data_IF_281079734201
#
_entry.id   IF_281079734201
#
_cell.length_a   1.000
_cell.length_b   1.000
_cell.length_c   1.000
_cell.angle_alpha   90.00
_cell.angle_beta   90.00
_cell.angle_gamma   90.00
#
_symmetry.space_group_name_H-M   'P 1'
#
loop_
_entity.id
_entity.type
_entity.pdbx_description
1 polymer ?
#
# COMPACT_ATOMS: atom_id res chain seq x y z
N UNK A 1 -4.62 -6.60 -31.86
CA UNK A 1 -5.26 -6.06 -30.06
C UNK A 1 -4.26 -4.44 -29.82
N UNK A 2 -5.02 -3.53 -29.98
CA UNK A 2 -4.49 -2.28 -29.43
C UNK A 2 -3.66 -2.42 -27.71
N UNK A 3 -2.36 -2.82 -27.52
CA UNK A 3 -1.55 -2.20 -26.48
C UNK A 3 -1.57 -0.84 -26.50
N UNK A 4 -2.57 -0.81 -25.33
CA UNK A 4 -2.74 0.74 -24.28
C UNK A 4 -1.74 0.58 -23.53
N UNK A 5 -0.99 1.38 -23.69
CA UNK A 5 0.04 1.85 -22.67
C UNK A 5 -1.04 3.35 -21.31
N UNK A 6 0.24 3.06 -20.47
CA UNK A 6 -0.01 4.19 -19.69
C UNK A 6 0.15 6.06 -19.91
N UNK A 7 -0.42 6.80 -20.44
CA UNK A 7 -0.02 8.05 -20.23
C UNK A 7 1.12 8.32 -19.20
N UNK A 8 1.73 9.25 -19.35
CA UNK A 8 1.94 10.70 -18.18
C UNK A 8 1.13 11.00 -17.18
N UNK A 9 -0.02 11.57 -18.59
CA UNK A 9 -1.04 12.10 -16.79
C UNK A 9 -2.24 10.67 -16.19
N UNK A 10 -1.78 9.58 -16.86
CA UNK A 10 -2.54 8.54 -15.90
C UNK A 10 -1.82 7.87 -14.82
N UNK A 11 -0.51 8.02 -14.99
CA UNK A 11 0.93 7.91 -14.20
C UNK A 11 0.65 8.83 -12.88
N UNK A 12 0.88 10.14 -13.64
CA UNK A 12 0.54 11.44 -12.21
C UNK A 12 -0.83 11.32 -11.68
N UNK A 13 -1.81 10.96 -12.22
CA UNK A 13 -3.03 10.67 -11.29
C UNK A 13 -3.24 9.09 -10.25
N UNK A 14 -2.47 8.08 -10.84
CA UNK A 14 -1.83 7.38 -9.84
C UNK A 14 -0.95 7.59 -8.53
N UNK A 15 0.01 8.39 -9.03
CA UNK A 15 0.55 8.92 -7.72
C UNK A 15 -0.13 9.85 -6.79
N UNK A 16 -0.98 10.70 -7.66
CA UNK A 16 -1.30 11.87 -6.81
C UNK A 16 -2.75 10.82 -5.58
N UNK A 17 -3.34 9.70 -6.65
CA UNK A 17 -4.38 8.62 -5.55
C UNK A 17 -3.80 8.18 -4.48
N UNK A 18 -2.36 7.72 -4.95
CA UNK A 18 -0.97 6.83 -3.63
C UNK A 18 -1.03 7.75 -2.78
N UNK A 19 -0.65 9.26 -3.07
CA UNK A 19 -0.69 10.26 -1.96
C UNK A 19 -1.61 10.64 -0.91
N UNK A 20 -2.96 10.03 -1.67
CA UNK A 20 -3.95 10.32 -0.84
C UNK A 20 -4.50 9.63 -0.08
N UNK A 21 -3.88 8.15 -0.21
CA UNK A 21 -4.27 7.22 0.44
C UNK A 21 -3.47 6.63 1.55
N UNK A 22 -2.52 6.86 1.32
CA UNK A 22 -0.95 6.53 2.18
C UNK A 22 -0.94 7.04 3.57
N UNK A 23 -1.56 8.28 3.83
CA UNK A 23 -1.49 9.12 5.44
C UNK A 23 -2.63 8.46 6.05
N UNK A 24 -3.60 7.53 5.66
CA UNK A 24 -4.09 7.14 6.01
C UNK A 24 -3.90 5.75 6.77
N UNK A 25 -3.16 5.16 5.90
CA UNK A 25 -2.29 3.61 6.02
C UNK A 25 -1.40 4.12 7.26
N UNK A 26 -0.62 4.90 7.10
CA UNK A 26 0.41 5.48 8.33
C UNK A 26 -0.45 5.48 9.35
N UNK A 27 -1.39 6.56 9.66
CA UNK A 27 -2.23 7.03 10.75
C UNK A 27 -2.36 5.26 11.28
N UNK A 28 -3.33 4.43 10.55
CA UNK A 28 -3.64 2.68 11.31
C UNK A 28 -2.41 2.34 11.42
N UNK A 29 -1.16 2.35 10.49
CA UNK A 29 -0.11 1.56 10.89
C UNK A 29 0.20 1.84 12.31
N UNK A 30 0.72 3.32 12.20
CA UNK A 30 1.57 4.22 13.70
C UNK A 30 0.36 3.52 14.82
N UNK A 31 -0.89 3.68 14.72
CA UNK A 31 -1.69 3.39 15.80
C UNK A 31 -1.28 1.87 16.30
N UNK A 32 -1.21 0.61 15.27
CA UNK A 32 -1.11 -0.65 15.69
C UNK A 32 0.11 -1.07 16.04
N UNK A 33 0.03 -1.65 17.52
CA UNK A 33 0.91 -2.81 17.93
C UNK A 33 1.59 -3.49 16.98
N UNK A 34 2.95 -3.41 17.65
CA UNK A 34 4.14 -4.36 16.81
C UNK A 34 4.39 -3.96 15.26
N UNK A 35 3.99 -2.64 14.58
CA UNK A 35 4.01 -2.63 13.56
C UNK A 35 5.43 -2.14 13.27
N UNK A 36 6.28 -2.68 11.71
CA UNK A 36 7.52 -2.64 12.11
C UNK A 36 7.41 -1.31 10.63
N UNK A 37 6.75 -1.83 9.99
CA UNK A 37 7.05 -0.58 8.47
C UNK A 37 6.31 0.62 8.21
N UNK A 38 6.53 1.62 9.27
CA UNK A 38 5.53 2.84 9.34
C UNK A 38 6.50 3.13 8.36
N UNK A 39 7.76 3.24 8.52
CA UNK A 39 9.00 3.95 8.52
C UNK A 39 8.76 3.63 7.07
N UNK A 40 8.35 2.92 5.94
CA UNK A 40 8.55 2.60 4.76
C UNK A 40 7.21 3.05 4.12
N UNK A 41 6.20 3.07 4.88
CA UNK A 41 5.30 3.81 4.26
C UNK A 41 5.27 5.24 3.96
N UNK A 42 6.19 5.76 5.02
CA UNK A 42 6.68 7.35 5.44
C UNK A 42 7.48 7.42 4.11
N UNK A 43 8.26 6.98 4.25
CA UNK A 43 9.03 6.69 2.80
C UNK A 43 9.05 6.86 1.44
N UNK A 44 7.91 5.70 1.22
CA UNK A 44 7.22 5.97 0.37
C UNK A 44 6.16 6.85 -0.37
N UNK A 45 5.94 7.53 1.15
CA UNK A 45 4.99 9.02 0.52
C UNK A 45 5.40 10.12 0.23
N UNK A 46 7.02 10.09 0.76
CA UNK A 46 8.19 11.27 0.13
C UNK A 46 8.61 11.09 -0.58
N UNK A 47 8.60 10.06 -1.04
CA UNK A 47 9.06 9.36 -2.98
C UNK A 47 8.10 9.71 -3.57
N UNK A 48 6.67 9.76 -3.44
CA UNK A 48 5.62 10.07 -3.88
C UNK A 48 5.53 11.20 -4.52
N UNK A 49 5.61 12.70 -3.16
CA UNK A 49 5.69 13.65 -3.23
C UNK A 49 7.01 14.00 -4.07
N UNK A 50 8.07 13.87 -4.63
CA UNK A 50 9.54 13.76 -5.01
C UNK A 50 8.69 13.33 -6.31
N UNK A 51 8.34 12.44 -6.52
CA UNK A 51 7.77 11.88 -7.99
C UNK A 51 6.99 12.71 -8.69
N UNK A 52 6.23 13.72 -7.87
CA UNK A 52 5.31 14.55 -8.50
C UNK A 52 5.79 15.66 -8.68
N UNK A 53 6.89 16.34 -8.41
CA UNK A 53 7.62 17.60 -8.52
C UNK A 53 8.63 17.40 -10.00
N UNK A 54 9.22 16.09 -9.69
CA UNK A 54 10.17 16.15 -10.82
C UNK A 54 9.70 14.97 -12.18
N UNK A 55 10.05 14.90 -13.07
CA UNK A 55 9.82 14.21 -13.92
C UNK A 55 10.46 12.66 -13.46
N UNK A 56 9.09 11.70 -13.99
CA UNK A 56 9.50 10.24 -13.14
C UNK A 56 9.65 9.47 -14.43
N UNK A 57 10.36 8.38 -14.42
CA UNK A 57 10.59 7.56 -15.02
C UNK A 57 9.85 6.00 -14.53
N UNK A 58 9.62 5.30 -15.62
CA UNK A 58 8.95 3.95 -15.13
C UNK A 58 9.58 3.15 -14.07
N UNK A 59 10.88 3.22 -14.41
CA UNK A 59 12.03 2.48 -13.22
C UNK A 59 11.37 2.68 -11.70
N UNK A 60 11.33 3.93 -11.77
CA UNK A 60 11.51 4.67 -10.38
C UNK A 60 9.82 4.29 -10.24
N UNK A 61 8.74 4.50 -10.72
CA UNK A 61 7.32 4.21 -10.31
C UNK A 61 7.51 2.90 -10.00
N UNK A 62 8.08 1.94 -10.65
CA UNK A 62 8.45 0.46 -10.22
C UNK A 62 9.08 0.37 -9.39
N UNK A 63 10.33 0.53 -8.77
CA UNK A 63 10.88 0.55 -7.50
C UNK A 63 10.04 1.29 -6.60
N UNK A 64 9.47 2.40 -6.56
CA UNK A 64 8.24 3.04 -5.24
C UNK A 64 7.28 1.83 -4.97
N UNK A 65 6.89 1.13 -5.98
CA UNK A 65 5.49 -0.20 -6.11
C UNK A 65 6.33 -1.12 -5.62
N UNK A 66 7.50 -1.28 -5.52
CA UNK A 66 8.05 -2.20 -4.74
C UNK A 66 8.56 -2.06 -3.11
N UNK A 67 8.94 -0.87 -3.15
CA UNK A 67 9.28 -0.38 -1.88
C UNK A 67 7.86 -0.71 -0.69
N UNK A 68 6.51 -0.66 -1.31
CA UNK A 68 5.71 -1.00 -0.70
C UNK A 68 5.57 -2.03 0.12
N UNK A 69 5.25 -2.36 1.49
CA UNK A 69 5.81 -3.95 1.98
C UNK A 69 4.16 -4.13 1.87
N UNK A 70 3.94 -5.47 1.61
CA UNK A 70 2.95 -6.45 1.96
C UNK A 70 2.92 -6.87 3.15
N UNK A 71 2.27 -6.60 4.50
CA UNK A 71 2.50 -7.05 5.60
C UNK A 71 1.87 -8.32 6.08
N UNK A 72 0.66 -8.16 4.97
CA UNK A 72 -0.57 -9.67 5.47
C UNK A 72 0.70 -10.44 4.47
N UNK A 73 0.74 -11.95 5.20
CA UNK A 73 1.18 -12.86 4.67
C UNK A 73 0.12 -14.18 4.51
N UNK A 74 -0.54 -13.63 2.88
CA UNK A 74 -1.76 -14.46 2.91
C UNK A 74 -1.60 -15.97 2.44
N UNK A 75 -0.10 -17.16 3.14
CA UNK A 75 -0.15 -18.38 2.94
C UNK A 75 -1.45 -18.72 3.67
N UNK A 76 -1.35 -20.10 3.09
CA UNK A 76 -2.33 -21.02 3.73
C UNK A 76 -2.84 -21.44 5.35
N UNK A 77 -1.91 -20.77 5.59
CA UNK A 77 -1.68 -21.66 7.39
C UNK A 77 -1.18 -20.00 8.13
N UNK A 78 -1.64 -19.15 7.50
CA UNK A 78 -1.37 -17.64 8.40
C UNK A 78 -2.56 -17.68 9.29
N UNK A 79 -2.13 -17.13 10.24
CA UNK A 79 -3.72 -16.95 11.57
C UNK A 79 -3.29 -15.31 11.74
N UNK A 80 -4.40 -14.34 11.87
CA UNK A 80 -4.52 -13.33 11.91
C UNK A 80 -4.03 -13.13 13.69
N UNK A 81 -3.50 -11.88 14.10
CA UNK A 81 -3.21 -11.47 15.45
C UNK A 81 -4.88 -11.92 15.86
N UNK A 82 -5.23 -12.80 16.93
CA UNK A 82 -6.68 -13.18 17.78
C UNK A 82 -6.29 -12.84 19.39
N UNK A 83 -7.28 -12.24 19.94
CA UNK A 83 -7.70 -11.69 21.56
C UNK A 83 -8.90 -12.64 21.61
N UNK A 84 -8.88 -12.81 23.04
CA UNK A 84 -10.14 -12.97 23.85
C UNK A 84 -10.73 -11.92 24.29
N UNK A 85 -12.22 -12.41 24.26
CA UNK A 85 -13.61 -11.35 24.58
C UNK A 85 -13.58 -11.44 26.05
N UNK A 86 -14.49 -10.60 26.46
CA UNK A 86 -14.84 -11.03 27.91
C UNK A 86 -15.91 -12.33 27.83
N UNK A 87 -16.35 -12.81 27.04
CA UNK A 87 -16.94 -14.14 26.85
C UNK A 87 -16.08 -15.23 26.96
N UNK A 88 -14.72 -15.23 26.55
CA UNK A 88 -13.64 -15.86 26.25
C UNK A 88 -13.96 -16.78 24.86
N UNK A 89 -14.51 -16.08 24.01
CA UNK A 89 -14.80 -16.08 22.71
C UNK A 89 -12.74 -15.44 21.28
N UNK A 90 -12.47 -16.41 21.13
CA UNK A 90 -11.45 -15.81 20.01
C UNK A 90 -11.64 -15.10 18.81
N UNK A 91 -11.17 -13.82 19.21
CA UNK A 91 -11.84 -12.86 17.93
C UNK A 91 -10.52 -12.15 17.44
N UNK A 92 -10.34 -11.95 15.44
CA UNK A 92 -9.48 -10.97 15.24
C UNK A 92 -9.66 -9.71 15.99
N UNK A 93 -8.39 -9.21 15.93
CA UNK A 93 -8.26 -7.80 16.55
C UNK A 93 -8.79 -6.61 15.55
N UNK A 94 -9.71 -5.66 15.84
CA UNK A 94 -10.10 -4.90 15.04
C UNK A 94 -9.11 -3.85 14.34
N UNK A 95 -7.97 -3.97 14.36
CA UNK A 95 -6.98 -3.05 14.42
C UNK A 95 -5.76 -3.90 13.16
N UNK A 96 -6.87 -5.37 13.04
CA UNK A 96 -6.08 -6.05 12.03
C UNK A 96 -6.68 -5.91 10.74
N UNK A 97 -8.15 -6.20 10.66
CA UNK A 97 -9.35 -5.30 9.60
C UNK A 97 -9.04 -4.14 9.43
N UNK A 98 -9.04 -3.27 10.19
CA UNK A 98 -9.04 -1.91 9.78
C UNK A 98 -7.46 -1.62 8.78
N UNK A 99 -6.45 -2.33 9.24
CA UNK A 99 -4.89 -2.13 8.26
C UNK A 99 -5.32 -2.85 7.07
N UNK A 100 -5.73 -4.02 6.67
CA UNK A 100 -6.14 -4.44 5.79
C UNK A 100 -6.94 -3.81 4.96
N UNK A 101 -7.92 -3.35 5.48
CA UNK A 101 -8.35 -2.19 4.36
C UNK A 101 -7.90 -1.10 3.45
N UNK A 102 -7.12 -0.69 4.82
CA UNK A 102 -6.27 1.00 4.17
C UNK A 102 -4.73 0.21 3.44
N UNK A 103 -4.26 -1.04 3.58
CA UNK A 103 -3.36 -1.41 2.65
C UNK A 103 -3.82 -1.91 1.22
N UNK A 104 -5.21 -2.30 1.26
CA UNK A 104 -5.18 -3.19 -0.33
C UNK A 104 -5.52 -1.77 -1.19
N UNK A 105 -5.52 -0.92 -1.01
CA UNK A 105 -5.91 0.18 -2.17
C UNK A 105 -4.00 0.32 -2.48
N UNK A 106 -3.43 1.11 -1.36
CA UNK A 106 -2.11 1.17 -1.56
C UNK A 106 -1.35 0.11 -2.48
N UNK A 107 -1.92 -1.12 -2.07
CA UNK A 107 -0.76 -2.32 -2.98
C UNK A 107 -1.20 -2.06 -4.27
N UNK A 108 -2.97 -2.41 -4.34
CA UNK A 108 -3.01 -2.40 -6.05
C UNK A 108 -3.05 -1.00 -6.96
N UNK A 109 -2.85 0.13 -6.29
CA UNK A 109 -1.82 1.09 -7.01
C UNK A 109 -0.59 0.90 -6.94
N UNK A 110 0.36 0.49 -6.00
CA UNK A 110 1.52 -0.08 -6.02
C UNK A 110 1.82 -0.80 -6.86
N UNK A 111 0.99 -2.10 -7.18
CA UNK A 111 1.35 -3.27 -8.50
C UNK A 111 1.25 -2.31 -9.71
N UNK A 112 0.11 -1.44 -9.98
CA UNK A 112 -0.37 -0.40 -11.51
C UNK A 112 0.74 -0.13 -11.72
N UNK A 113 1.69 0.71 -11.01
CA UNK A 113 2.64 1.78 -11.10
C UNK A 113 3.58 0.82 -11.85
N UNK A 114 4.11 -0.35 -11.31
CA UNK A 114 5.19 -1.58 -11.49
C UNK A 114 4.77 -1.54 -13.46
N UNK A 115 3.24 -1.89 -13.75
CA UNK A 115 2.94 -2.32 -15.09
C UNK A 115 3.37 -1.41 -16.44
N UNK A 116 4.27 -1.64 -17.40
CA UNK A 116 3.94 -1.13 -18.17
C UNK A 116 2.82 -0.70 -19.24
N UNK A 117 1.86 -1.65 -19.11
CA UNK A 117 1.04 -1.39 -20.31
C UNK A 117 -0.70 -2.07 -19.48
N UNK A 118 -1.68 -1.91 -19.79
CA UNK A 118 -3.05 -2.16 -19.29
C UNK A 118 -3.78 -3.50 -19.94
N UNK A 119 -4.43 -4.22 -19.08
CA UNK A 119 -5.15 -5.35 -19.27
C UNK A 119 -6.78 -5.62 -19.52
#
# INVERSE_FOLDING_TARGET
MAEYRYTNADRLSQLKELESVLPELIRVASSTPAMTYVEDYRLALAKVVELQKEDFTQNQLSALGRAIPDVFNRHKEWIPPMHQTETGEWVEHEWWTLLDEKLQPVLSLARTLQTLGYY
#
